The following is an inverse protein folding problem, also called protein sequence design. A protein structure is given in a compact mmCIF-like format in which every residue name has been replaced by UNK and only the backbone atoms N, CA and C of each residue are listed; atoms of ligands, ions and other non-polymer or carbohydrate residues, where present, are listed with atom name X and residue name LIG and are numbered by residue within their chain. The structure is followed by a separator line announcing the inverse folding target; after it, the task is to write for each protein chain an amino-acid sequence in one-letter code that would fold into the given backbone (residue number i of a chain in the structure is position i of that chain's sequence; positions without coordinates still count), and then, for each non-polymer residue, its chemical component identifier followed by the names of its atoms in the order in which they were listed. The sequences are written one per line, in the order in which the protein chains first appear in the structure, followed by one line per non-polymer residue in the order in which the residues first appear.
data_IF_374234721491
#
_entry.id   IF_374234721491
#
_cell.length_a   1.000
_cell.length_b   1.000
_cell.length_c   1.000
_cell.angle_alpha   90.00
_cell.angle_beta   90.00
_cell.angle_gamma   90.00
#
_symmetry.space_group_name_H-M   'P 1'
#
loop_
_entity.id
_entity.type
_entity.pdbx_description
1 polymer ?
#
# COMPACT_ATOMS: atom_id res chain seq x y z
N UNK A 1 55.96 8.74 59.61
CA UNK A 1 56.62 10.11 59.23
C UNK A 1 55.54 10.58 58.53
N UNK A 2 54.91 11.38 58.81
CA UNK A 2 53.99 11.99 57.84
C UNK A 2 54.43 12.90 56.76
N UNK A 3 53.24 12.92 55.54
CA UNK A 3 53.81 13.91 54.69
C UNK A 3 52.29 14.38 54.53
N UNK A 4 52.46 16.01 55.72
CA UNK A 4 51.41 16.69 55.67
C UNK A 4 51.06 17.57 54.81
N UNK A 5 51.75 17.41 53.94
CA UNK A 5 51.12 18.67 52.25
C UNK A 5 51.03 17.96 50.84
N UNK A 6 49.88 17.48 50.86
CA UNK A 6 49.49 16.92 49.36
C UNK A 6 49.79 18.16 48.37
N UNK A 7 50.55 18.48 47.04
CA UNK A 7 49.87 19.57 46.51
C UNK A 7 49.39 19.58 45.25
N UNK A 8 48.74 20.64 45.16
CA UNK A 8 48.16 20.59 43.44
C UNK A 8 48.98 20.39 42.64
N UNK A 9 48.07 19.15 41.71
CA UNK A 9 48.50 18.62 40.43
C UNK A 9 49.26 17.25 40.91
N UNK A 10 48.96 16.89 42.21
CA UNK A 10 49.93 15.54 42.78
C UNK A 10 49.34 14.22 42.47
N UNK A 11 49.77 13.62 41.72
CA UNK A 11 49.06 12.50 41.10
C UNK A 11 49.28 10.84 42.66
N UNK A 12 48.09 9.94 42.03
CA UNK A 12 47.73 8.81 43.23
C UNK A 12 47.33 8.29 42.59
N UNK A 13 48.29 6.55 42.90
CA UNK A 13 47.48 5.37 41.92
C UNK A 13 46.98 4.87 43.15
N UNK A 14 45.60 4.60 43.41
CA UNK A 14 44.81 3.83 44.35
C UNK A 14 44.52 2.42 43.76
N UNK A 15 44.99 1.38 44.61
CA UNK A 15 44.67 -0.05 44.73
C UNK A 15 43.17 -0.56 44.77
N UNK A 16 41.97 -0.95 44.30
CA UNK A 16 40.69 -0.95 45.06
C UNK A 16 40.26 -2.06 44.49
N UNK A 17 41.35 -3.03 44.27
CA UNK A 17 40.99 -4.47 44.22
C UNK A 17 40.67 -4.93 42.56
N UNK A 18 40.68 -4.11 42.19
CA UNK A 18 40.44 -3.98 40.58
C UNK A 18 41.33 -3.54 39.81
N UNK A 19 40.35 -2.69 38.48
CA UNK A 19 41.53 -1.56 37.62
C UNK A 19 42.15 -0.56 38.39
N UNK A 20 43.03 -0.05 38.41
CA UNK A 20 44.27 1.06 39.44
C UNK A 20 43.61 1.94 39.08
N UNK A 21 43.15 2.84 40.06
CA UNK A 21 42.57 4.70 40.15
C UNK A 21 43.15 5.32 39.89
N UNK A 22 43.59 6.41 39.42
CA UNK A 22 44.37 7.68 39.76
C UNK A 22 43.51 8.65 39.63
N UNK A 23 44.32 9.31 40.58
CA UNK A 23 43.38 10.23 41.09
C UNK A 23 44.92 11.81 41.07
N UNK A 24 44.36 12.93 40.72
CA UNK A 24 44.89 13.84 40.74
C UNK A 24 44.83 15.04 41.73
N UNK A 25 45.30 15.65 42.66
CA UNK A 25 44.81 16.55 43.68
C UNK A 25 44.59 18.03 43.24
N UNK A 26 43.56 18.47 43.30
CA UNK A 26 43.35 20.02 43.18
C UNK A 26 43.80 20.83 42.01
N UNK A 27 43.41 19.83 40.57
CA UNK A 27 43.05 20.68 39.19
C UNK A 27 41.52 21.27 39.40
N UNK A 28 41.17 22.50 39.27
CA UNK A 28 39.75 22.69 38.83
C UNK A 28 39.70 22.00 37.13
N UNK A 29 38.99 21.12 37.64
CA UNK A 29 38.64 20.77 36.00
C UNK A 29 37.58 21.46 35.62
N UNK A 30 38.37 21.85 33.78
CA UNK A 30 37.37 22.86 33.09
C UNK A 30 36.09 22.24 32.52
N UNK A 31 35.07 21.53 33.38
CA UNK A 31 33.86 20.88 32.88
C UNK A 31 33.67 21.90 31.96
N UNK A 32 33.20 23.30 32.01
CA UNK A 32 32.75 24.31 31.38
C UNK A 32 33.30 24.09 29.80
N UNK A 33 34.55 23.55 29.29
CA UNK A 33 35.29 23.20 28.08
C UNK A 33 34.66 21.75 27.38
N UNK A 34 34.54 20.81 28.01
CA UNK A 34 33.47 19.80 27.73
C UNK A 34 32.92 20.28 26.56
N UNK A 35 32.91 20.40 25.10
CA UNK A 35 32.06 20.06 24.27
C UNK A 35 30.68 19.04 24.60
N UNK A 36 29.67 19.07 24.69
CA UNK A 36 28.57 18.13 24.59
C UNK A 36 28.70 17.27 23.64
N UNK A 37 29.16 16.10 23.95
CA UNK A 37 29.19 14.80 22.69
C UNK A 37 27.96 14.68 22.86
N UNK A 38 27.00 14.96 21.96
CA UNK A 38 25.45 14.50 21.75
C UNK A 38 25.58 12.89 21.72
N UNK A 39 25.36 12.05 22.48
CA UNK A 39 25.09 10.72 22.80
C UNK A 39 24.22 10.76 21.25
N UNK A 40 25.01 9.50 20.96
CA UNK A 40 24.19 8.68 19.97
C UNK A 40 22.94 7.83 20.56
N UNK A 41 21.89 8.36 20.56
CA UNK A 41 20.65 7.78 21.52
C UNK A 41 20.13 6.51 20.73
N UNK A 42 19.40 5.91 21.08
CA UNK A 42 18.71 4.51 20.64
C UNK A 42 18.12 4.64 19.49
N UNK A 43 17.11 5.96 19.55
CA UNK A 43 16.26 6.50 18.29
C UNK A 43 17.38 6.21 17.17
N UNK A 44 18.31 7.02 16.99
CA UNK A 44 19.86 6.99 15.95
C UNK A 44 20.17 5.59 15.78
N UNK A 45 20.32 4.89 16.91
CA UNK A 45 20.89 3.76 16.46
C UNK A 45 19.64 2.57 15.95
N UNK A 46 18.30 2.63 15.66
CA UNK A 46 16.69 2.29 15.70
C UNK A 46 17.08 2.58 14.27
N UNK A 47 17.16 4.14 13.43
CA UNK A 47 17.17 4.65 12.03
C UNK A 47 18.20 3.91 11.75
N UNK A 48 19.79 4.28 11.74
CA UNK A 48 20.49 3.37 11.06
C UNK A 48 20.23 1.84 10.94
N UNK A 49 19.90 1.07 11.62
CA UNK A 49 18.99 -0.18 11.71
C UNK A 49 18.59 -0.03 10.36
N UNK A 50 17.55 0.45 10.49
CA UNK A 50 16.22 0.80 9.67
C UNK A 50 17.01 0.92 7.99
N UNK A 51 17.66 2.16 8.17
CA UNK A 51 18.29 2.53 6.70
C UNK A 51 19.36 1.33 6.29
N UNK A 52 19.97 0.79 6.96
CA UNK A 52 21.30 0.38 6.42
C UNK A 52 20.76 -1.64 6.56
N UNK A 53 19.52 -1.91 6.99
CA UNK A 53 19.05 -2.96 6.86
C UNK A 53 19.80 -3.98 7.39
N UNK A 54 20.20 -3.65 8.63
CA UNK A 54 20.98 -4.43 9.96
C UNK A 54 20.32 -5.53 10.32
N UNK A 55 20.66 -6.50 10.48
CA UNK A 55 19.69 -8.00 11.39
C UNK A 55 20.47 -7.47 12.95
N UNK A 56 19.22 -7.64 13.95
CA UNK A 56 19.90 -7.34 15.20
C UNK A 56 21.74 -7.67 15.77
N UNK A 57 21.83 -8.69 15.28
CA UNK A 57 23.36 -9.14 15.32
C UNK A 57 24.43 -8.10 14.57
N UNK A 58 24.14 -7.82 13.47
CA UNK A 58 24.46 -6.52 12.81
C UNK A 58 24.61 -5.29 13.55
N UNK A 59 23.34 -4.90 14.13
CA UNK A 59 23.19 -4.14 14.73
C UNK A 59 23.89 -4.00 16.33
N UNK A 60 23.96 -4.97 17.01
CA UNK A 60 24.88 -5.42 18.30
C UNK A 60 26.22 -4.77 17.85
N UNK A 61 26.70 -5.64 16.46
CA UNK A 61 28.34 -5.46 16.65
C UNK A 61 28.35 -3.92 15.88
N UNK A 62 27.85 -3.20 15.25
CA UNK A 62 27.89 -1.45 15.13
C UNK A 62 27.47 -0.92 16.09
N UNK A 63 26.86 -1.30 17.50
CA UNK A 63 26.80 -0.70 18.60
C UNK A 63 27.83 -0.88 19.23
N UNK A 64 28.85 -1.81 19.09
CA UNK A 64 30.20 -2.78 20.07
C UNK A 64 31.33 -1.80 19.24
N UNK A 65 31.43 -1.69 17.55
CA UNK A 65 32.44 -0.41 17.10
C UNK A 65 32.06 0.74 17.05
N UNK A 66 30.83 1.16 17.91
CA UNK A 66 31.05 2.73 17.91
C UNK A 66 31.37 2.84 19.29
N UNK A 67 31.25 1.99 20.34
CA UNK A 67 31.32 1.83 21.16
C UNK A 67 33.10 2.08 22.16
N UNK A 68 33.58 1.27 21.13
CA UNK A 68 35.17 0.89 21.09
C UNK A 68 35.76 2.24 20.46
N UNK A 69 35.26 3.01 19.71
CA UNK A 69 35.85 4.65 18.84
C UNK A 69 35.34 5.44 19.50
N UNK A 70 34.18 5.96 19.62
CA UNK A 70 33.31 6.70 20.09
C UNK A 70 32.68 6.72 21.54
N UNK A 71 33.28 7.95 21.96
CA UNK A 71 32.48 8.37 23.63
C UNK A 71 31.39 8.70 23.44
N UNK A 72 29.96 8.37 23.73
CA UNK A 72 29.06 8.44 23.70
C UNK A 72 27.92 7.88 23.07
N UNK A 73 27.89 6.44 23.23
CA UNK A 73 26.60 6.06 22.65
C UNK A 73 25.71 5.27 23.73
N UNK A 74 24.22 5.69 23.30
CA UNK A 74 23.60 4.95 24.48
C UNK A 74 23.86 3.95 25.25
N UNK A 75 23.91 3.84 26.93
CA UNK A 75 23.68 2.28 27.33
C UNK A 75 22.42 1.75 27.28
N UNK A 76 22.32 0.35 27.19
CA UNK A 76 21.40 -0.72 27.40
C UNK A 76 20.62 -0.63 26.08
N UNK A 77 20.97 0.16 25.21
CA UNK A 77 20.17 0.01 23.39
C UNK A 77 19.98 -1.64 23.53
N UNK A 78 20.34 -2.46 23.77
CA UNK A 78 20.54 -4.00 23.31
C UNK A 78 19.18 -4.55 24.43
N UNK A 79 18.91 -4.11 25.41
CA UNK A 79 17.83 -4.38 26.34
C UNK A 79 16.83 -3.45 25.84
N UNK A 80 16.37 -2.43 25.73
CA UNK A 80 15.49 -1.54 24.81
C UNK A 80 14.43 -2.44 23.44
N UNK A 81 15.97 -2.44 22.76
CA UNK A 81 15.83 -3.70 21.43
C UNK A 81 15.08 -4.51 21.84
N UNK A 82 15.58 -5.33 22.71
CA UNK A 82 14.73 -6.80 23.05
C UNK A 82 13.47 -6.58 24.03
N UNK A 83 13.51 -5.67 25.03
CA UNK A 83 12.21 -4.92 25.35
C UNK A 83 10.77 -4.70 24.51
N UNK A 84 11.16 -3.93 23.32
CA UNK A 84 10.61 -3.48 22.27
C UNK A 84 9.91 -5.03 21.58
N UNK A 85 11.06 -5.67 21.23
CA UNK A 85 10.45 -7.20 20.83
C UNK A 85 9.44 -7.74 21.30
N UNK A 86 10.22 -8.20 23.44
CA UNK A 86 9.33 -8.51 23.55
C UNK A 86 7.31 -8.19 23.72
N UNK A 87 7.53 -6.64 23.72
CA UNK A 87 6.20 -6.07 24.05
C UNK A 87 5.57 -6.40 22.37
N UNK A 88 5.96 -6.35 21.47
CA UNK A 88 5.45 -6.85 19.93
C UNK A 88 5.30 -7.99 19.99
N UNK A 89 6.34 -9.22 20.46
CA UNK A 89 5.38 -10.41 20.38
C UNK A 89 4.63 -10.99 21.24
N UNK A 90 3.83 -10.22 22.51
CA UNK A 90 3.33 -10.06 23.15
C UNK A 90 1.34 -9.97 22.24
N UNK A 91 1.75 -9.08 21.37
CA UNK A 91 0.48 -8.81 20.64
C UNK A 91 -0.06 -10.15 20.04
N UNK A 92 1.09 -11.10 19.60
CA UNK A 92 0.64 -12.13 18.41
C UNK A 92 0.86 -13.18 18.57
N UNK A 93 -0.28 -14.22 17.88
CA UNK A 93 -0.73 -15.32 18.02
C UNK A 93 -0.06 -16.38 16.82
N UNK A 94 0.24 -17.67 16.66
CA UNK A 94 0.77 -18.28 15.80
C UNK A 94 -0.93 -19.08 16.11
N UNK A 95 -1.68 -19.73 14.81
CA UNK A 95 -2.22 -21.08 14.96
C UNK A 95 -1.86 -21.78 13.50
N UNK A 96 -1.67 -22.99 13.75
CA UNK A 96 -1.81 -23.82 12.36
C UNK A 96 -3.21 -24.12 12.11
N UNK A 97 -3.38 -23.88 10.65
CA UNK A 97 -5.21 -23.65 9.98
C UNK A 97 -4.99 -24.68 8.61
N UNK A 98 -5.58 -25.15 7.99
CA UNK A 98 -5.98 -25.74 6.47
C UNK A 98 -6.05 -25.05 5.89
N UNK A 99 -5.67 -24.70 4.96
CA UNK A 99 -5.95 -23.78 3.29
C UNK A 99 -5.67 -24.49 2.23
N UNK A 100 -6.76 -24.10 1.28
CA UNK A 100 -6.97 -24.72 -0.04
C UNK A 100 -6.01 -23.97 -0.76
N UNK A 101 -5.17 -24.80 -1.77
CA UNK A 101 -4.31 -24.69 -2.65
C UNK A 101 -4.47 -25.41 -4.09
N UNK A 102 -4.90 -24.86 -4.81
CA UNK A 102 -6.50 -25.47 -5.92
C UNK A 102 -7.36 -26.22 -5.06
N UNK A 103 -7.23 -27.40 -5.66
CA UNK A 103 -7.84 -28.49 -5.74
C UNK A 103 -7.51 -29.07 -3.67
N UNK A 104 -6.47 -29.18 -3.97
CA UNK A 104 -5.56 -29.58 -2.64
C UNK A 104 -5.86 -28.94 -1.20
N UNK A 105 -5.54 -29.76 0.12
CA UNK A 105 -5.97 -28.82 1.17
C UNK A 105 -4.01 -28.85 1.72
N UNK A 106 -4.07 -27.51 2.07
CA UNK A 106 -2.48 -27.53 2.79
C UNK A 106 -2.76 -26.84 4.00
N UNK A 107 -1.51 -27.50 5.01
CA UNK A 107 -1.49 -26.92 6.16
C UNK A 107 -0.57 -25.86 6.28
N UNK A 108 -0.84 -25.03 7.15
CA UNK A 108 -0.01 -23.70 6.72
C UNK A 108 -0.15 -23.20 8.44
N UNK A 109 0.67 -22.39 8.85
CA UNK A 109 0.85 -21.23 10.26
C UNK A 109 0.53 -20.38 9.60
N UNK A 110 -0.90 -19.67 10.61
CA UNK A 110 -1.14 -18.36 10.42
C UNK A 110 -0.30 -17.85 11.90
N UNK A 111 0.50 -16.41 11.14
CA UNK A 111 0.87 -15.32 12.43
C UNK A 111 -0.27 -14.33 12.28
N UNK A 112 -1.03 -13.75 13.61
CA UNK A 112 -2.28 -12.92 13.38
C UNK A 112 -1.82 -11.96 14.90
N UNK A 113 -2.36 -11.04 14.62
CA UNK A 113 -2.84 -9.68 16.16
C UNK A 113 -3.65 -10.45 16.54
N UNK A 114 -3.54 -10.57 18.11
CA UNK A 114 -4.29 -11.84 19.34
C UNK A 114 -5.38 -9.94 19.06
N UNK A 115 -5.74 -9.36 19.19
CA UNK A 115 -6.80 -8.28 19.10
C UNK A 115 -6.73 -6.71 18.16
N UNK A 116 -6.98 -7.02 17.42
CA UNK A 116 -6.93 -5.72 16.13
C UNK A 116 -7.26 -4.41 16.54
N UNK A 117 -8.00 -4.07 17.52
CA UNK A 117 -8.77 -2.96 18.37
C UNK A 117 -7.48 -2.41 19.56
N UNK A 118 -6.95 -3.54 20.19
CA UNK A 118 -5.88 -2.70 21.66
C UNK A 118 -4.64 -2.40 20.50
N UNK A 119 -4.09 -3.59 19.47
CA UNK A 119 -3.59 -3.08 18.35
C UNK A 119 -2.95 -2.44 17.56
N UNK A 120 -3.95 -1.34 17.08
CA UNK A 120 -4.39 -0.33 16.55
C UNK A 120 -4.46 1.11 17.92
N UNK A 121 -4.99 1.10 19.28
CA UNK A 121 -4.47 1.90 19.92
C UNK A 121 -3.33 1.69 20.30
N UNK A 122 -2.23 0.48 20.65
CA UNK A 122 -1.29 1.16 20.61
C UNK A 122 -0.43 1.84 19.72
N UNK A 123 -1.03 1.38 18.61
CA UNK A 123 0.33 2.45 17.57
C UNK A 123 -0.26 3.68 17.78
N UNK A 124 -1.60 4.23 17.80
CA UNK A 124 -1.82 5.25 17.90
C UNK A 124 -1.29 6.10 19.27
N UNK A 125 -1.60 5.42 20.31
CA UNK A 125 -0.54 6.01 21.40
C UNK A 125 1.00 6.20 21.51
N UNK A 126 1.61 5.11 20.70
CA UNK A 126 3.25 4.92 20.42
C UNK A 126 3.28 6.00 19.01
N UNK A 127 2.49 6.67 18.29
CA UNK A 127 2.62 7.55 17.48
C UNK A 127 1.91 9.29 17.57
N UNK A 128 2.10 9.16 19.09
CA UNK A 128 1.17 10.40 19.80
C UNK A 128 -0.25 10.88 18.75
N UNK A 129 -0.46 9.90 18.20
CA UNK A 129 -1.99 10.51 17.21
C UNK A 129 -3.01 10.92 17.93
N UNK A 130 -3.82 12.00 17.41
CA UNK A 130 -5.06 12.57 18.09
C UNK A 130 -5.96 11.04 17.80
N UNK A 131 -6.46 10.63 18.59
CA UNK A 131 -7.49 9.25 18.13
C UNK A 131 -8.76 9.89 16.82
N UNK A 132 -9.24 10.72 17.52
CA UNK A 132 -10.65 11.02 16.29
C UNK A 132 -10.06 11.99 14.81
N UNK A 133 -8.53 11.86 14.66
CA UNK A 133 -7.91 12.08 13.49
C UNK A 133 -7.42 11.12 13.04
N UNK A 134 -7.00 10.19 13.65
CA UNK A 134 -6.85 8.52 13.17
C UNK A 134 -7.44 8.33 11.95
N UNK A 135 -7.08 7.72 10.70
CA UNK A 135 -7.22 6.77 10.08
C UNK A 135 -6.09 5.53 9.66
N UNK A 136 -7.27 4.36 10.72
CA UNK A 136 -6.68 2.65 9.96
C UNK A 136 -7.36 2.53 8.91
N UNK A 137 -6.12 2.22 8.17
CA UNK A 137 -5.77 1.87 6.45
C UNK A 137 -5.57 0.24 6.52
N UNK A 138 -6.75 -0.60 6.09
CA UNK A 138 -6.36 -1.88 6.12
C UNK A 138 -6.15 -2.17 4.64
N UNK A 139 -4.99 -3.20 4.00
CA UNK A 139 -4.81 -3.43 2.80
C UNK A 139 -4.71 -5.14 2.94
N UNK A 140 -5.22 -5.67 1.94
CA UNK A 140 -4.75 -7.38 1.84
C UNK A 140 -4.23 -7.62 0.33
N UNK A 141 -3.12 -8.12 0.55
CA UNK A 141 -2.73 -8.52 -0.96
C UNK A 141 -1.54 -9.98 -0.51
N UNK A 142 -1.74 -10.91 -1.70
CA UNK A 142 -1.40 -11.75 -2.06
C UNK A 142 -0.21 -11.71 -3.28
N UNK A 143 1.15 -11.77 -2.77
CA UNK A 143 2.16 -11.99 -3.86
C UNK A 143 3.66 -12.56 -3.05
N UNK A 144 4.57 -12.55 -4.05
CA UNK A 144 6.06 -13.16 -3.47
C UNK A 144 5.63 -14.61 -2.29
N UNK A 145 4.89 -15.19 -2.88
CA UNK A 145 4.46 -16.39 -1.82
C UNK A 145 4.19 -16.15 -0.53
N UNK A 146 3.20 -14.93 0.25
CA UNK A 146 3.13 -14.74 0.62
C UNK A 146 1.49 -13.68 0.51
N UNK A 147 0.33 -14.25 1.71
CA UNK A 147 -0.79 -13.69 1.78
C UNK A 147 -0.66 -12.77 3.13
N UNK A 148 -1.06 -11.75 2.78
CA UNK A 148 -1.03 -10.52 4.15
C UNK A 148 -2.14 -9.76 4.34
N UNK A 149 -2.69 -9.62 5.46
CA UNK A 149 -3.43 -8.47 5.65
C UNK A 149 -2.58 -7.62 6.46
N UNK A 150 -2.39 -6.40 6.08
CA UNK A 150 -1.40 -5.22 6.43
C UNK A 150 -2.70 -3.92 7.40
N UNK A 151 -1.97 -3.06 8.11
CA UNK A 151 -2.60 -2.13 8.35
C UNK A 151 -1.69 -0.84 8.24
N UNK A 152 -1.98 0.57 8.26
CA UNK A 152 -1.47 1.48 8.36
C UNK A 152 -2.50 2.74 8.99
N UNK A 153 -1.70 2.97 10.31
CA UNK A 153 -2.42 3.90 11.23
C UNK A 153 -1.79 4.92 11.18
N UNK A 154 -2.37 6.39 10.58
CA UNK A 154 -1.94 7.64 10.50
C UNK A 154 -3.00 8.89 10.32
N UNK A 155 -2.44 10.16 10.25
CA UNK A 155 -3.46 11.42 10.27
C UNK A 155 -3.24 11.93 8.82
N UNK A 156 -4.50 11.79 7.99
CA UNK A 156 -4.11 12.41 7.16
C UNK A 156 -3.61 13.96 6.74
N UNK A 157 -3.68 14.62 7.27
CA UNK A 157 -3.36 16.23 8.01
C UNK A 157 -2.41 16.51 8.52
N UNK A 158 -1.89 15.33 9.49
CA UNK A 158 -0.58 15.73 10.01
C UNK A 158 0.52 14.68 9.83
N UNK A 159 1.90 15.98 9.79
CA UNK A 159 3.08 14.28 9.74
C UNK A 159 3.33 14.58 10.77
N UNK A 160 3.36 13.31 11.42
CA UNK A 160 4.35 12.65 12.99
C UNK A 160 5.32 11.98 12.77
N UNK A 161 6.22 11.66 11.45
CA UNK A 161 7.00 11.00 11.40
C UNK A 161 8.11 12.24 11.83
N UNK A 162 9.09 11.19 12.58
CA UNK A 162 10.51 12.53 12.68
C UNK A 162 11.00 12.68 11.73
N UNK A 163 11.27 12.18 10.51
CA UNK A 163 11.93 12.20 8.87
C UNK A 163 10.76 12.46 8.20
N UNK A 164 11.73 13.67 7.08
CA UNK A 164 10.64 14.25 6.10
C UNK A 164 10.55 13.06 5.06
N UNK A 165 11.86 11.96 4.59
CA UNK A 165 11.68 11.09 3.83
C UNK A 165 10.72 10.23 4.08
N UNK A 166 10.08 9.46 5.19
CA UNK A 166 8.97 8.41 5.83
C UNK A 166 7.62 9.35 5.50
N UNK A 167 6.98 8.76 4.73
CA UNK A 167 5.59 8.93 4.98
C UNK A 167 4.95 8.04 5.71
N UNK A 168 4.05 8.31 6.86
CA UNK A 168 3.04 8.08 7.73
C UNK A 168 2.01 6.95 6.75
N UNK A 169 1.50 7.27 5.87
CA UNK A 169 0.88 6.44 5.12
C UNK A 169 1.44 4.94 4.18
N UNK A 170 3.02 5.31 4.59
CA UNK A 170 4.10 4.38 3.14
C UNK A 170 4.65 3.05 4.32
N UNK A 171 4.80 2.16 3.34
CA UNK A 171 5.24 0.74 3.59
C UNK A 171 6.12 0.82 4.83
N UNK A 172 7.11 1.62 4.97
CA UNK A 172 7.95 1.44 6.60
C UNK A 172 7.44 1.71 7.67
N UNK A 173 6.18 2.20 7.75
CA UNK A 173 5.16 2.44 8.95
C UNK A 173 3.85 1.35 8.51
N UNK A 174 3.75 0.63 7.54
CA UNK A 174 2.84 -0.21 7.66
C UNK A 174 2.89 -1.87 9.40
N UNK A 175 1.85 -2.00 9.66
CA UNK A 175 2.28 -2.95 10.16
C UNK A 175 1.93 -4.26 9.79
N UNK A 176 1.65 -5.87 9.83
CA UNK A 176 0.91 -6.63 9.19
C UNK A 176 0.17 -7.42 10.74
N UNK A 177 -0.93 -6.92 10.07
CA UNK A 177 -2.32 -8.00 10.72
C UNK A 177 -2.38 -9.58 10.68
N UNK A 178 -1.97 -10.00 9.62
CA UNK A 178 -1.97 -11.19 9.67
C UNK A 178 -1.30 -11.59 8.39
N UNK A 179 -0.42 -12.60 8.52
CA UNK A 179 0.38 -13.11 7.04
C UNK A 179 -0.10 -14.57 7.15
N UNK A 180 0.11 -15.79 6.20
CA UNK A 180 0.44 -16.65 5.84
C UNK A 180 1.66 -17.12 4.92
N UNK A 181 2.14 -18.29 4.49
CA UNK A 181 3.18 -18.44 3.74
C UNK A 181 2.39 -19.17 2.14
N UNK A 182 2.50 -19.31 0.96
CA UNK A 182 2.18 -20.12 0.05
C UNK A 182 0.63 -20.44 -0.35
N UNK A 183 0.03 -19.08 0.58
CA UNK A 183 -1.79 -19.65 -0.01
C UNK A 183 -1.92 -18.51 -0.67
N UNK A 184 -3.01 -18.81 -1.66
CA UNK A 184 -3.85 -18.32 -2.51
C UNK A 184 -4.48 -16.79 -1.57
N UNK A 185 -4.84 -16.10 -2.58
CA UNK A 185 -5.98 -14.93 -2.90
C UNK A 185 -7.37 -15.49 -2.76
N UNK A 186 -8.19 -16.43 -2.44
CA UNK A 186 -9.45 -17.16 -2.74
C UNK A 186 -10.29 -16.65 -1.38
N UNK A 187 -11.49 -16.31 -1.80
CA UNK A 187 -12.47 -16.22 -0.23
C UNK A 187 -12.33 -17.03 0.85
N UNK A 188 -12.40 -18.04 0.60
CA UNK A 188 -12.57 -19.03 1.25
C UNK A 188 -11.26 -19.49 2.53
N UNK A 189 -9.79 -18.81 1.78
CA UNK A 189 -8.83 -18.79 2.42
C UNK A 189 -8.85 -17.37 3.01
N UNK A 190 -9.29 -16.30 2.56
CA UNK A 190 -9.36 -14.79 3.04
C UNK A 190 -10.32 -15.30 4.62
N UNK A 191 -11.48 -15.97 4.55
CA UNK A 191 -12.02 -15.57 5.29
C UNK A 191 -11.14 -16.38 6.85
N UNK A 192 -10.46 -17.07 6.70
CA UNK A 192 -9.87 -17.68 7.64
C UNK A 192 -8.71 -16.48 8.25
N UNK A 193 -8.93 -15.93 7.35
CA UNK A 193 -7.42 -14.68 7.84
C UNK A 193 -8.33 -13.52 8.47
N UNK A 194 -8.91 -13.08 7.87
CA UNK A 194 -10.25 -11.85 8.46
C UNK A 194 -11.08 -12.25 9.59
N UNK A 195 -11.63 -13.63 9.63
CA UNK A 195 -12.59 -14.17 10.94
C UNK A 195 -11.21 -13.69 12.40
N UNK A 196 -10.33 -14.18 11.82
CA UNK A 196 -9.44 -14.20 13.28
C UNK A 196 -9.04 -12.67 13.65
N UNK A 197 -9.62 -11.74 12.81
CA UNK A 197 -9.18 -9.96 12.97
C UNK A 197 -10.05 -9.88 13.87
N UNK A 198 -11.11 -10.17 13.56
CA UNK A 198 -12.60 -9.82 13.97
C UNK A 198 -12.41 -7.89 13.55
N UNK A 199 -12.68 -7.98 12.35
CA UNK A 199 -12.62 -5.99 11.88
C UNK A 199 -13.51 -5.32 12.45
N UNK A 200 -14.91 -6.05 12.47
CA UNK A 200 -15.87 -5.44 12.78
C UNK A 200 -16.30 -5.09 14.00
N UNK A 201 -15.17 -4.47 15.07
CA UNK A 201 -14.83 -3.99 16.11
C UNK A 201 -13.95 -3.17 15.78
N UNK A 202 -13.45 -2.67 14.97
CA UNK A 202 -12.64 -1.76 14.62
C UNK A 202 -13.58 -0.86 13.73
N UNK A 203 -12.94 0.90 13.55
CA UNK A 203 -13.15 1.69 12.55
C UNK A 203 -11.89 1.58 11.18
N UNK A 204 -12.38 1.10 10.42
CA UNK A 204 -11.42 1.23 9.67
C UNK A 204 -11.54 1.24 7.84
N UNK A 205 -10.67 2.35 7.03
CA UNK A 205 -10.45 2.13 5.44
C UNK A 205 -10.36 1.11 5.06
N UNK A 206 -10.60 0.59 3.71
CA UNK A 206 -9.95 -0.69 2.94
C UNK A 206 -9.20 0.24 1.68
N UNK A 207 -8.15 -0.50 1.51
CA UNK A 207 -7.26 0.13 0.41
C UNK A 207 -7.05 -1.67 -0.50
N UNK A 208 -7.85 -1.54 -1.18
CA UNK A 208 -7.70 -3.11 -1.97
C UNK A 208 -7.26 -2.98 -3.09
N UNK A 209 -6.64 -3.89 -4.19
CA UNK A 209 -6.86 -3.98 -5.50
C UNK A 209 -8.37 -4.45 -5.90
N UNK A 210 -8.37 -4.64 -7.49
CA UNK A 210 -9.37 -5.03 -7.40
C UNK A 210 -10.00 -6.39 -7.35
N UNK A 211 -8.96 -7.46 -7.61
CA UNK A 211 -9.09 -8.99 -7.40
C UNK A 211 -9.66 -9.28 -6.22
N UNK A 212 -8.61 -9.14 -5.27
CA UNK A 212 -8.88 -8.65 -3.49
C UNK A 212 -10.51 -8.45 -3.36
N UNK A 213 -10.72 -7.24 -3.71
CA UNK A 213 -11.91 -6.45 -3.57
C UNK A 213 -13.37 -7.65 -3.87
N UNK A 214 -12.97 -8.30 -5.25
CA UNK A 214 -13.76 -9.19 -5.51
C UNK A 214 -13.88 -10.32 -4.96
N UNK A 215 -12.72 -10.89 -4.40
CA UNK A 215 -12.69 -11.92 -3.87
C UNK A 215 -13.20 -11.67 -2.11
N UNK A 216 -12.87 -10.46 -1.56
CA UNK A 216 -14.01 -10.34 -0.08
C UNK A 216 -15.11 -10.06 -0.32
N UNK A 217 -15.18 -9.19 -1.17
CA UNK A 217 -17.38 -9.67 -1.52
C UNK A 217 -17.69 -10.31 -2.24
N UNK A 218 -17.08 -11.42 -2.43
CA UNK A 218 -17.79 -12.35 -3.19
C UNK A 218 -17.96 -12.85 -4.73
N UNK A 219 -17.68 -11.74 -5.43
CA UNK A 219 -17.48 -11.54 -6.56
C UNK A 219 -16.77 -12.43 -7.68
N UNK A 220 -17.13 -13.22 -9.30
CA UNK A 220 -16.41 -13.59 -9.78
C UNK A 220 -15.38 -12.58 -10.51
N UNK A 221 -14.50 -12.93 -10.64
CA UNK A 221 -12.98 -12.86 -11.69
C UNK A 221 -13.56 -11.37 -12.35
N UNK A 222 -12.79 -10.53 -12.99
CA UNK A 222 -13.17 -9.03 -13.48
C UNK A 222 -13.24 -10.24 -15.12
N UNK A 223 -13.30 -11.26 -15.34
CA UNK A 223 -13.52 -11.83 -16.82
C UNK A 223 -14.90 -11.76 -16.90
N UNK A 224 -15.81 -11.83 -15.52
CA UNK A 224 -16.80 -11.77 -15.67
C UNK A 224 -17.83 -10.46 -16.20
N UNK A 225 -18.89 -11.15 -16.74
CA UNK A 225 -19.90 -10.27 -17.22
C UNK A 225 -20.69 -9.29 -16.35
N UNK A 226 -20.73 -9.35 -15.21
CA UNK A 226 -21.38 -8.20 -14.11
C UNK A 226 -20.37 -8.19 -12.51
N UNK A 227 -19.28 -7.74 -13.48
CA UNK A 227 -18.01 -8.24 -12.11
C UNK A 227 -17.18 -6.62 -11.76
N UNK A 228 -18.39 -5.56 -11.81
CA UNK A 228 -17.97 -4.68 -11.08
C UNK A 228 -18.38 -4.57 -9.71
N UNK A 229 -17.61 -4.52 -8.83
CA UNK A 229 -18.28 -4.22 -7.57
C UNK A 229 -19.18 -3.05 -6.63
N UNK A 230 -19.30 -1.76 -7.70
CA UNK A 230 -20.00 -0.90 -7.42
C UNK A 230 -21.18 -1.38 -8.14
N UNK A 231 -21.71 -1.60 -9.26
CA UNK A 231 -22.55 -1.55 -9.19
C UNK A 231 -23.21 -2.95 -10.00
N UNK A 232 -24.54 -3.39 -10.68
CA UNK A 232 -25.00 -4.60 -11.44
C UNK A 232 -24.60 -4.61 -12.76
N UNK A 233 -24.15 -3.41 -13.45
CA UNK A 233 -24.26 -3.85 -14.88
C UNK A 233 -22.90 -4.11 -15.71
N UNK A 234 -22.93 -4.29 -17.12
CA UNK A 234 -21.96 -5.08 -17.71
C UNK A 234 -20.98 -3.33 -18.00
N UNK A 235 -19.67 -4.07 -18.27
CA UNK A 235 -18.61 -3.38 -18.54
C UNK A 235 -18.92 -2.11 -20.14
N UNK A 236 -19.06 -0.82 -19.46
CA UNK A 236 -19.57 0.06 -20.36
C UNK A 236 -19.41 1.25 -19.43
N UNK A 237 -19.37 2.37 -20.01
CA UNK A 237 -19.09 3.97 -19.65
C UNK A 237 -20.72 4.48 -19.04
N UNK A 238 -21.71 3.36 -18.62
CA UNK A 238 -22.42 3.48 -17.93
C UNK A 238 -22.62 2.96 -16.97
N UNK A 239 -22.64 3.96 -15.26
CA UNK A 239 -23.13 2.62 -14.29
C UNK A 239 -24.74 2.25 -14.38
N UNK A 240 -24.82 0.84 -13.75
CA UNK A 240 -26.11 0.49 -13.14
C UNK A 240 -26.85 0.87 -12.15
N UNK A 241 -27.56 -0.10 -11.75
CA UNK A 241 -28.29 -0.32 -10.32
C UNK A 241 -26.77 -0.26 -9.33
N UNK A 242 -26.79 0.13 -8.49
CA UNK A 242 -25.44 0.06 -7.18
C UNK A 242 -25.68 -0.65 -6.67
N UNK A 243 -24.38 -1.66 -6.30
CA UNK A 243 -24.77 -2.54 -5.41
C UNK A 243 -24.51 -2.01 -3.66
N UNK A 244 -25.54 -2.64 -3.05
CA UNK A 244 -25.43 -2.79 -1.31
C UNK A 244 -25.30 -3.36 -1.04
N UNK A 245 -24.53 -3.55 0.44
CA UNK A 245 -24.42 -5.11 1.02
C UNK A 245 -24.78 -6.11 1.15
N UNK A 246 -26.61 -5.70 1.11
CA UNK A 246 -27.81 -6.36 1.00
C UNK A 246 -28.10 -7.39 -0.21
N UNK A 247 -27.70 -6.29 -1.34
CA UNK A 247 -27.84 -6.77 -2.96
C UNK A 247 -26.83 -7.87 -3.39
N UNK A 248 -25.32 -7.79 -2.31
CA UNK A 248 -24.27 -9.07 -2.18
C UNK A 248 -24.80 -9.87 -1.73
N UNK A 249 -25.67 -10.39 -0.53
CA UNK A 249 -26.31 -11.05 0.27
C UNK A 249 -27.08 -12.07 -0.48
N UNK A 250 -28.05 -11.41 -1.10
CA UNK A 250 -29.27 -11.62 -1.54
C UNK A 250 -29.02 -12.70 -2.69
N UNK A 251 -28.04 -11.53 -3.70
CA UNK A 251 -27.33 -12.74 -5.40
C UNK A 251 -26.88 -14.03 -4.75
N UNK A 252 -25.81 -13.52 -3.34
CA UNK A 252 -24.94 -14.98 -3.30
C UNK A 252 -26.35 -16.15 -2.83
N UNK A 253 -26.71 -16.00 -1.63
CA UNK A 253 -28.13 -16.72 -1.02
C UNK A 253 -28.73 -17.38 -2.44
N UNK A 254 -29.30 -16.76 -3.84
CA UNK A 254 -30.18 -17.14 -4.59
C UNK A 254 -29.36 -18.24 -5.37
N UNK A 255 -27.67 -17.39 -5.61
CA UNK A 255 -26.96 -18.94 -6.57
C UNK A 255 -26.97 -19.83 -5.39
N UNK A 256 -26.83 -19.99 -3.92
CA UNK A 256 -26.50 -21.57 -3.10
C UNK A 256 -27.95 -21.97 -3.22
N UNK A 257 -29.23 -21.35 -3.36
CA UNK A 257 -30.62 -22.01 -3.13
C UNK A 257 -31.14 -22.86 -4.72
N UNK A 258 -30.01 -22.43 -5.70
CA UNK A 258 -29.82 -23.18 -7.41
C UNK A 258 -29.03 -23.96 -7.48
N UNK A 259 -28.18 -24.01 -6.38
CA UNK A 259 -27.08 -25.52 -6.55
C UNK A 259 -25.55 -24.90 -7.05
N UNK A 260 -25.40 -23.91 -6.59
CA UNK A 260 -24.05 -22.97 -7.26
C UNK A 260 -23.66 -23.44 -8.56
N UNK A 261 -24.31 -23.16 -9.78
CA UNK A 261 -23.93 -24.15 -11.27
C UNK A 261 -23.27 -22.88 -11.57
N UNK A 262 -21.93 -23.43 -11.78
CA UNK A 262 -20.78 -22.25 -12.86
C UNK A 262 -21.12 -21.93 -13.27
N UNK A 263 -21.82 -21.61 -14.68
CA UNK A 263 -22.48 -21.33 -16.07
C UNK A 263 -23.58 -20.63 -15.90
N UNK A 264 -24.33 -20.66 -14.71
CA UNK A 264 -25.39 -19.34 -14.43
C UNK A 264 -24.81 -18.18 -13.49
N UNK A 265 -23.74 -18.37 -13.26
CA UNK A 265 -22.85 -17.05 -12.51
C UNK A 265 -23.68 -15.77 -12.82
N UNK A 266 -23.62 -15.28 -13.92
CA UNK A 266 -24.19 -13.87 -13.98
C UNK A 266 -25.91 -14.07 -14.15
N UNK A 267 -26.74 -15.10 -13.57
CA UNK A 267 -27.99 -14.87 -13.88
C UNK A 267 -27.87 -14.28 -12.07
N UNK A 268 -26.83 -14.04 -11.58
CA UNK A 268 -26.63 -14.01 -9.86
C UNK A 268 -25.86 -12.82 -9.75
N UNK A 269 -25.61 -11.47 -10.97
CA UNK A 269 -24.50 -10.94 -11.11
C UNK A 269 -23.28 -11.13 -10.87
N UNK A 270 -22.97 -12.42 -10.91
CA UNK A 270 -21.29 -12.47 -10.99
C UNK A 270 -21.16 -12.59 -9.23
N UNK A 271 -22.35 -12.71 -8.49
CA UNK A 271 -22.00 -12.99 -6.93
C UNK A 271 -21.94 -15.03 -6.61
N UNK A 272 -20.48 -14.96 -5.99
CA UNK A 272 -20.75 -16.30 -6.18
C UNK A 272 -20.15 -17.00 -4.75
N UNK A 273 -19.88 -15.95 -3.86
CA UNK A 273 -18.98 -16.44 -2.61
C UNK A 273 -19.92 -15.17 -2.06
N UNK A 274 -19.77 -15.67 -0.55
CA UNK A 274 -20.34 -14.71 0.78
C UNK A 274 -19.41 -13.46 0.99
N UNK A 275 -20.03 -12.55 1.22
CA UNK A 275 -19.12 -11.29 1.40
C UNK A 275 -18.53 -12.00 3.03
N UNK A 276 -17.08 -11.06 2.96
CA UNK A 276 -16.08 -11.60 4.38
C UNK A 276 -16.03 -10.25 5.24
N UNK A 277 -17.15 -9.55 5.02
CA UNK A 277 -16.36 -8.02 5.99
C UNK A 277 -17.58 -6.89 6.30
N UNK A 278 -17.86 -6.21 7.02
CA UNK A 278 -18.50 -5.55 7.46
C UNK A 278 -19.92 -6.28 7.28
N UNK A 279 -20.00 -7.31 8.11
CA UNK A 279 -21.12 -8.56 8.31
C UNK A 279 -22.34 -7.82 9.28
N UNK A 280 -22.14 -6.95 9.76
CA UNK A 280 -22.97 -6.18 11.22
C UNK A 280 -23.78 -4.88 10.12
N UNK A 281 -22.81 -4.54 9.36
CA UNK A 281 -23.55 -3.21 8.58
C UNK A 281 -24.90 -3.30 7.91
N UNK A 282 -25.60 -2.07 7.79
CA UNK A 282 -26.77 -1.75 7.28
C UNK A 282 -26.73 -2.46 5.81
N UNK A 283 -27.76 -3.64 5.32
CA UNK A 283 -27.59 -4.15 4.16
C UNK A 283 -28.11 -3.00 2.70
N UNK A 284 -28.45 -1.46 3.73
CA UNK A 284 -28.75 -0.72 2.29
C UNK A 284 -27.48 0.15 2.19
N UNK A 285 -26.06 0.01 2.77
CA UNK A 285 -25.65 0.14 3.14
C UNK A 285 -24.61 -0.15 1.22
N UNK A 286 -23.93 1.17 0.67
CA UNK A 286 -23.63 1.03 -0.62
C UNK A 286 -22.08 0.80 -0.70
N UNK A 287 -21.88 0.09 -1.87
CA UNK A 287 -20.26 -0.43 -1.34
C UNK A 287 -19.46 0.49 -2.22
N UNK A 288 -19.64 1.44 -3.02
CA UNK A 288 -18.90 2.63 -3.62
C UNK A 288 -18.71 3.81 -2.38
N UNK A 289 -19.90 3.41 -1.42
CA UNK A 289 -19.38 4.55 -0.14
C UNK A 289 -18.23 3.92 0.81
N UNK A 290 -17.83 2.97 0.77
CA UNK A 290 -17.29 2.32 2.04
C UNK A 290 -15.85 1.35 1.31
N UNK A 291 -15.82 1.25 0.07
CA UNK A 291 -14.73 0.89 -0.61
C UNK A 291 -14.36 1.34 -1.71
N UNK A 292 -13.22 2.16 -1.60
CA UNK A 292 -12.93 3.26 -2.12
C UNK A 292 -12.18 2.97 -3.69
N UNK A 293 -12.43 3.37 -4.47
CA UNK A 293 -11.58 2.80 -5.95
C UNK A 293 -9.74 2.58 -5.61
N UNK A 294 -9.70 1.94 -6.26
CA UNK A 294 -7.77 1.47 -6.55
C UNK A 294 -7.39 2.23 -7.46
N UNK A 295 -6.81 3.46 -7.05
CA UNK A 295 -6.12 4.43 -7.67
C UNK A 295 -4.89 3.99 -8.90
N UNK A 296 -3.91 3.05 -8.47
CA UNK A 296 -2.85 2.71 -8.87
C UNK A 296 -3.38 1.64 -9.96
N UNK A 297 -4.08 1.01 -9.80
CA UNK A 297 -4.87 -0.16 -10.88
C UNK A 297 -5.53 0.56 -12.16
N UNK A 298 -6.16 1.68 -11.99
CA UNK A 298 -7.32 2.24 -12.33
C UNK A 298 -5.85 2.62 -12.98
N UNK A 299 -5.03 3.57 -13.22
CA UNK A 299 -4.04 4.32 -13.16
C UNK A 299 -3.09 3.38 -14.67
N UNK A 300 -2.68 2.43 -14.07
CA UNK A 300 -2.29 1.53 -15.08
C UNK A 300 -2.94 0.77 -15.98
N UNK A 301 -4.07 0.51 -15.67
CA UNK A 301 -5.05 -0.40 -16.93
C UNK A 301 -6.12 -0.03 -17.55
N UNK A 302 -5.81 2.26 -17.20
CA UNK A 302 -6.19 3.02 -18.45
C UNK A 302 -4.94 3.18 -19.38
N UNK A 303 -3.48 3.65 -18.68
CA UNK A 303 -2.72 3.79 -19.80
C UNK A 303 -2.07 2.38 -20.40
N UNK A 304 -2.39 1.30 -19.84
CA UNK A 304 -2.09 -0.02 -20.44
C UNK A 304 -2.87 0.19 -21.45
N UNK A 305 -4.21 0.42 -21.89
CA UNK A 305 -4.99 -0.12 -22.83
C UNK A 305 -4.88 0.99 -23.57
N UNK A 306 -4.54 2.54 -23.54
CA UNK A 306 -4.41 3.19 -25.21
C UNK A 306 -2.94 3.06 -24.86
N UNK A 307 -1.79 2.55 -24.62
CA UNK A 307 -0.32 2.34 -24.90
C UNK A 307 -0.53 1.03 -25.77
N UNK A 308 -1.42 -0.28 -25.16
CA UNK A 308 -1.67 -1.22 -26.23
C UNK A 308 -2.17 -0.78 -27.72
N UNK A 309 -3.04 -0.08 -28.01
CA UNK A 309 -3.21 0.87 -28.98
C UNK A 309 -2.40 1.20 -29.33
N UNK A 310 -1.45 1.96 -29.14
CA UNK A 310 -0.53 2.85 -30.08
C UNK A 310 0.42 1.89 -30.34
N UNK A 311 0.66 0.72 -29.72
CA UNK A 311 1.86 -0.46 -30.12
C UNK A 311 0.87 -1.12 -31.49
N UNK A 312 -0.06 -1.33 -31.46
CA UNK A 312 -0.79 -1.92 -32.60
C UNK A 312 -1.04 -1.12 -33.44
N UNK A 313 -1.16 0.10 -33.61
CA UNK A 313 -1.66 1.07 -34.52
C UNK A 313 -0.76 2.27 -35.08
N UNK A 314 0.75 2.38 -34.51
CA UNK A 314 2.18 2.63 -34.36
C UNK A 314 2.87 1.91 -34.01
N UNK A 315 3.76 0.47 -34.33
CA UNK A 315 4.50 -0.17 -34.84
C UNK A 315 5.95 0.97 -34.33
N UNK A 316 6.18 2.35 -34.71
CA UNK A 316 7.30 2.91 -34.07
C UNK A 316 7.23 3.13 -32.91
N UNK A 317 6.30 3.52 -32.07
CA UNK A 317 5.63 3.22 -30.73
C UNK A 317 6.92 2.69 -29.71
N UNK A 318 7.26 1.10 -30.25
CA UNK A 318 8.05 0.21 -29.10
C UNK A 318 9.63 0.66 -29.29
N UNK A 319 10.00 1.10 -30.19
CA UNK A 319 11.39 2.01 -30.06
C UNK A 319 10.95 3.10 -29.65
N UNK A 320 10.43 3.94 -29.55
CA UNK A 320 9.98 5.55 -28.88
C UNK A 320 10.00 5.18 -27.22
N UNK A 321 9.43 4.57 -27.20
CA UNK A 321 9.48 3.91 -25.58
C UNK A 321 10.42 3.26 -24.98
N UNK A 322 11.73 2.90 -25.69
CA UNK A 322 12.65 2.06 -25.06
C UNK A 322 13.80 3.19 -25.57
N UNK A 323 13.74 4.27 -26.39
CA UNK A 323 14.59 5.61 -26.34
C UNK A 323 14.53 6.15 -24.70
N UNK A 324 13.13 6.39 -24.62
CA UNK A 324 13.21 6.91 -23.36
C UNK A 324 12.85 6.50 -22.38
N UNK A 325 13.81 5.24 -22.37
CA UNK A 325 13.86 4.04 -20.75
C UNK A 325 12.85 4.01 -20.35
N UNK A 326 11.61 3.65 -21.27
CA UNK A 326 9.80 2.85 -20.69
C UNK A 326 10.40 1.83 -20.84
N UNK A 327 9.56 1.30 -19.68
CA UNK A 327 10.20 -0.54 -20.06
C UNK A 327 8.38 -0.87 -19.89
N UNK A 328 8.25 -1.86 -20.84
CA UNK A 328 6.67 -2.56 -20.34
C UNK A 328 7.14 -3.96 -19.63
N UNK A 329 6.00 -4.14 -18.93
CA UNK A 329 6.49 -4.92 -17.82
C UNK A 329 5.35 -5.45 -17.63
N UNK A 330 4.63 -6.89 -18.11
CA UNK A 330 3.51 -7.64 -17.45
C UNK A 330 3.41 -8.71 -18.40
N UNK A 331 2.19 -9.26 -18.28
CA UNK A 331 1.67 -11.02 -18.60
C UNK A 331 2.32 -10.85 -20.59
N UNK A 332 3.16 -11.92 -21.30
CA UNK A 332 3.72 -11.72 -22.25
C UNK A 332 4.59 -10.51 -22.81
N UNK A 333 5.09 -9.58 -21.66
CA UNK A 333 5.81 -8.57 -21.89
C UNK A 333 5.11 -7.13 -21.81
N UNK A 334 3.49 -7.45 -22.18
CA UNK A 334 2.56 -6.54 -22.46
C UNK A 334 1.94 -5.58 -20.95
N UNK A 335 2.07 -3.86 -20.95
CA UNK A 335 1.81 -3.48 -19.66
C UNK A 335 2.80 -2.67 -19.34
N UNK A 336 2.59 -2.05 -18.39
CA UNK A 336 3.18 -1.10 -17.36
C UNK A 336 3.04 -0.47 -16.03
N UNK A 337 4.36 -1.00 -15.35
CA UNK A 337 4.16 -0.54 -14.19
C UNK A 337 3.75 0.80 -13.37
N UNK A 338 3.66 0.84 -12.56
CA UNK A 338 2.87 2.19 -11.62
C UNK A 338 4.28 3.48 -12.15
N UNK A 339 5.83 3.28 -11.78
CA UNK A 339 6.50 4.38 -12.11
C UNK A 339 6.96 4.52 -14.30
N UNK A 340 6.87 3.47 -15.10
CA UNK A 340 6.75 3.52 -16.31
C UNK A 340 5.50 4.36 -17.10
N UNK A 341 4.62 3.83 -15.82
CA UNK A 341 3.04 4.76 -16.41
C UNK A 341 3.44 6.06 -15.84
N UNK A 342 3.35 6.25 -14.85
CA UNK A 342 3.61 7.67 -14.73
C UNK A 342 4.77 8.35 -16.21
N UNK A 343 5.93 7.46 -16.21
CA UNK A 343 7.09 8.35 -16.63
C UNK A 343 6.56 8.90 -18.40
N UNK A 344 5.62 7.81 -18.88
CA UNK A 344 4.74 7.99 -20.08
C UNK A 344 4.19 8.82 -20.06
N UNK A 345 3.40 9.27 -19.34
CA UNK A 345 2.43 10.67 -19.31
C UNK A 345 2.89 11.77 -19.07
N UNK A 346 4.27 11.81 -17.99
CA UNK A 346 4.94 13.12 -17.92
C UNK A 346 5.67 13.29 -19.71
N UNK A 347 5.37 12.52 -20.45
CA UNK A 347 6.04 12.57 -22.04
C UNK A 347 5.53 12.62 -22.93
N UNK A 348 4.16 13.03 -22.86
CA UNK A 348 2.98 13.49 -23.70
C UNK A 348 3.08 14.72 -24.90
N UNK A 349 4.08 15.52 -24.45
CA UNK A 349 4.54 16.51 -25.10
C UNK A 349 5.51 15.88 -26.01
N UNK A 350 6.58 15.38 -25.62
CA UNK A 350 7.64 14.92 -26.91
C UNK A 350 7.04 13.88 -27.71
N UNK A 351 6.15 12.65 -26.86
CA UNK A 351 5.38 11.89 -28.30
C UNK A 351 4.44 12.89 -28.90
N UNK A 352 3.98 14.02 -28.80
CA UNK A 352 3.08 14.43 -29.73
C UNK A 352 4.27 15.43 -31.03
N UNK A 353 4.87 16.08 -30.59
CA UNK A 353 6.33 16.88 -31.13
C UNK A 353 6.64 15.46 -32.21
N UNK A 354 6.57 14.78 -31.33
CA UNK A 354 8.13 13.60 -32.48
C UNK A 354 6.56 12.83 -33.75
N UNK A 355 5.06 12.56 -33.11
CA UNK A 355 4.36 12.17 -34.13
C UNK A 355 3.88 13.11 -35.34
N UNK A 356 3.88 14.10 -34.66
CA UNK A 356 3.79 15.53 -35.47
C UNK A 356 5.00 15.32 -36.93
N UNK A 357 6.23 15.22 -36.46
CA UNK A 357 7.32 15.78 -37.00
C UNK A 357 7.34 14.69 -38.00
N UNK A 358 6.91 13.41 -38.02
CA UNK A 358 7.13 12.28 -38.68
C UNK A 358 5.30 12.12 -39.49
N UNK A 359 4.77 12.74 -39.43
CA UNK A 359 3.27 13.15 -40.38
C UNK A 359 2.65 12.26 -40.06
N UNK A 360 2.38 11.59 -38.86
CA UNK A 360 1.85 10.39 -38.32
C UNK A 360 0.45 11.17 -37.38
N UNK A 361 -0.28 11.86 -37.75
CA UNK A 361 -1.17 12.16 -37.21
C UNK A 361 -2.25 11.99 -36.66
N UNK A 362 -2.65 10.79 -37.16
CA UNK A 362 -3.59 10.42 -36.85
C UNK A 362 -3.66 9.29 -35.70
N UNK A 363 -2.60 9.43 -35.03
CA UNK A 363 -2.54 9.07 -33.37
C UNK A 363 -2.83 10.14 -32.37
N UNK A 364 -2.71 11.23 -33.08
CA UNK A 364 -2.98 12.49 -31.78
C UNK A 364 -4.32 12.58 -31.23
N UNK A 365 -5.29 11.67 -31.90
CA UNK A 365 -6.69 11.85 -30.60
C UNK A 365 -6.31 10.37 -29.62
N UNK A 366 -4.98 9.69 -29.78
CA UNK A 366 -5.10 8.44 -28.77
C UNK A 366 -3.76 9.56 -27.64
N UNK A 367 -3.24 10.09 -27.70
CA UNK A 367 -2.52 10.99 -27.28
C UNK A 367 -3.55 11.94 -26.04
N UNK A 368 -3.96 12.82 -27.09
CA UNK A 368 -5.30 13.52 -25.99
C UNK A 368 -5.83 12.94 -25.44
N UNK A 369 -6.90 11.60 -25.64
CA UNK A 369 -7.12 10.91 -24.37
C UNK A 369 -6.30 10.42 -23.35
N UNK A 370 -5.43 10.19 -23.87
CA UNK A 370 -4.22 10.05 -22.48
C UNK A 370 -4.15 11.47 -21.66
N UNK A 371 -3.84 11.88 -22.20
CA UNK A 371 -3.73 14.21 -21.94
C UNK A 371 -5.04 14.05 -20.68
N UNK A 372 -6.20 14.03 -21.23
CA UNK A 372 -7.23 13.90 -20.36
C UNK A 372 -7.40 12.76 -19.21
N UNK A 373 -6.90 11.65 -19.78
CA UNK A 373 -6.83 10.77 -18.14
C UNK A 373 -5.93 11.46 -17.20
N UNK A 374 -4.86 11.94 -17.68
CA UNK A 374 -3.46 12.99 -16.68
C UNK A 374 -4.23 13.80 -15.77
N UNK A 375 -5.31 14.70 -16.39
CA UNK A 375 -5.92 16.30 -16.04
C UNK A 375 -6.91 15.04 -14.90
N UNK A 376 -7.56 14.08 -14.73
CA UNK A 376 -8.38 13.22 -13.67
C UNK A 376 -7.46 13.06 -12.85
N UNK A 377 -6.28 12.50 -13.06
CA UNK A 377 -5.13 11.16 -12.40
C UNK A 377 -4.81 12.82 -11.29
N UNK A 378 -4.09 13.78 -11.85
CA UNK A 378 -3.74 15.09 -11.13
C UNK A 378 -5.15 15.60 -10.15
N UNK A 379 -6.27 15.76 -10.72
CA UNK A 379 -7.28 16.32 -9.84
C UNK A 379 -7.57 15.08 -9.00
N UNK A 380 -7.59 13.71 -8.67
CA UNK A 380 -8.12 13.05 -7.78
C UNK A 380 -7.39 11.21 -7.04
N UNK A 381 -6.05 11.71 -7.62
CA UNK A 381 -5.27 10.21 -7.33
C UNK A 381 -4.01 11.02 -6.06
N UNK A 382 -4.25 12.15 -5.88
CA UNK A 382 -3.20 12.98 -4.83
C UNK A 382 -3.91 12.92 -3.15
N UNK A 383 -3.21 13.38 -2.48
CA UNK A 383 -4.29 13.62 -0.71
C UNK A 383 -5.11 14.39 -0.90
N UNK A 384 -4.57 15.55 -1.70
CA UNK A 384 -6.02 17.16 -1.98
C UNK A 384 -6.45 16.65 -3.32
N UNK A 385 -7.87 17.23 -3.06
CA UNK A 385 -8.94 17.14 -4.43
C UNK A 385 -8.80 18.51 -5.59
N UNK A 386 -8.71 18.37 -6.21
CA UNK A 386 -8.64 19.03 -7.65
C UNK A 386 -9.95 19.99 -7.88
N UNK A 387 -9.80 20.81 -8.26
CA UNK A 387 -10.92 21.60 -8.68
C UNK A 387 -11.68 20.87 -10.00
N UNK A 388 -12.65 21.24 -10.15
CA UNK A 388 -13.32 20.86 -11.66
C UNK A 388 -13.66 19.17 -12.22
N UNK A 389 -13.35 17.89 -10.96
CA UNK A 389 -13.67 17.13 -11.21
C UNK A 389 -14.40 16.13 -12.23
N UNK A 390 -15.32 16.25 -12.10
CA UNK A 390 -17.11 16.08 -13.17
C UNK A 390 -16.21 16.28 -13.71
N UNK A 391 -15.91 17.74 -14.80
CA UNK A 391 -16.10 18.01 -15.83
C UNK A 391 -14.88 17.09 -16.29
N UNK A 392 -13.81 16.94 -15.85
CA UNK A 392 -12.51 16.32 -16.04
C UNK A 392 -12.73 15.41 -16.14
N UNK A 393 -13.53 14.58 -15.18
CA UNK A 393 -14.24 12.77 -15.77
C UNK A 393 -15.16 12.65 -16.87
N UNK A 394 -16.10 13.83 -17.43
CA UNK A 394 -16.54 14.07 -18.54
C UNK A 394 -15.53 14.07 -19.64
N UNK A 395 -14.32 14.88 -19.96
CA UNK A 395 -13.95 15.48 -20.72
C UNK A 395 -13.15 14.18 -20.86
N UNK A 396 -12.80 13.21 -20.19
CA UNK A 396 -12.38 11.90 -20.56
C UNK A 396 -12.89 10.85 -21.32
N UNK A 397 -14.14 10.77 -20.18
CA UNK A 397 -14.83 9.81 -21.16
C UNK A 397 -15.85 10.22 -21.95
N UNK A 398 -15.91 11.61 -22.78
CA UNK A 398 -16.26 11.70 -24.34
C UNK A 398 -15.22 11.83 -25.06
N UNK A 399 -14.28 12.03 -24.54
CA UNK A 399 -12.81 11.84 -25.83
C UNK A 399 -12.60 10.00 -25.73
N UNK A 400 -12.53 9.17 -24.85
CA UNK A 400 -12.58 7.82 -24.81
C UNK A 400 -13.73 7.21 -25.64
N UNK A 401 -15.19 8.05 -25.93
CA UNK A 401 -15.82 7.55 -26.39
C UNK A 401 -16.11 7.69 -27.65
N UNK A 402 -15.55 8.87 -28.20
CA UNK A 402 -15.30 9.17 -29.32
C UNK A 402 -13.98 8.59 -30.09
N UNK A 403 -12.77 8.43 -29.19
CA UNK A 403 -11.63 7.68 -29.62
C UNK A 403 -12.28 6.23 -30.39
N UNK A 404 -13.16 5.37 -29.16
CA UNK A 404 -14.01 4.05 -29.55
C UNK A 404 -14.13 4.31 -30.96
N UNK A 405 -14.92 5.17 -31.81
CA UNK A 405 -15.48 5.35 -33.29
C UNK A 405 -14.47 5.51 -34.14
N UNK A 406 -13.43 6.57 -33.59
CA UNK A 406 -12.38 6.87 -34.47
C UNK A 406 -11.19 5.75 -34.64
N UNK A 407 -11.44 4.84 -33.56
CA UNK A 407 -10.47 3.58 -33.54
C UNK A 407 -10.57 2.69 -34.29
N UNK A 408 -12.03 2.46 -34.68
CA UNK A 408 -12.91 1.30 -35.93
C UNK A 408 -12.50 1.81 -36.64
N UNK A 409 -13.08 3.26 -37.35
CA UNK A 409 -13.21 4.02 -38.44
C UNK A 409 -11.60 3.98 -39.38
N UNK A 410 -11.21 4.78 -38.50
CA UNK A 410 -9.68 4.57 -38.59
C UNK A 410 -8.35 3.69 -39.42
N UNK A 411 -8.67 2.55 -38.09
CA UNK A 411 -7.36 2.41 -37.87
C UNK A 411 -8.00 0.05 -37.69
N UNK A 412 -9.21 0.19 -38.18
CA UNK A 412 -10.17 -1.14 -38.12
C UNK A 412 -10.20 -2.03 -36.42
N UNK A 413 -9.45 -0.81 -35.46
CA UNK A 413 -9.36 -1.59 -34.41
C UNK A 413 -10.44 -1.34 -33.13
N UNK A 414 -10.48 -2.10 -32.56
CA UNK A 414 -12.10 -2.18 -31.39
C UNK A 414 -11.53 -1.70 -29.87
N UNK A 415 -11.72 -1.01 -29.89
CA UNK A 415 -11.15 -0.39 -28.63
C UNK A 415 -12.28 -0.52 -27.76
N UNK A 416 -12.02 -1.32 -26.51
CA UNK A 416 -13.26 -2.08 -25.83
C UNK A 416 -13.06 -0.94 -24.84
N UNK A 417 -14.51 -1.06 -23.72
CA UNK A 417 -14.20 -0.56 -22.58
C UNK A 417 -13.73 -1.50 -21.48
N UNK A 418 -12.74 -1.30 -20.49
CA UNK A 418 -12.43 -1.66 -19.36
C UNK A 418 -12.68 -2.11 -17.83
N UNK A 419 -12.91 -2.77 -17.16
CA UNK A 419 -13.48 -2.49 -15.78
C UNK A 419 -13.09 -1.29 -14.88
N UNK A 420 -11.67 -1.14 -15.01
CA UNK A 420 -10.54 -0.05 -14.81
C UNK A 420 -11.24 1.70 -15.89
N UNK A 421 -11.59 1.75 -16.71
CA UNK A 421 -12.23 2.84 -17.79
C UNK A 421 -13.72 2.47 -17.06
N UNK A 422 -14.43 2.10 -16.23
CA UNK A 422 -15.92 1.71 -16.17
C UNK A 422 -15.96 2.08 -15.14
N UNK A 423 -14.95 1.80 -13.84
CA UNK A 423 -14.72 2.34 -12.53
C UNK A 423 -14.40 3.97 -12.75
N UNK A 424 -13.19 4.49 -13.09
CA UNK A 424 -12.63 5.83 -13.45
C UNK A 424 -13.86 6.57 -14.13
N UNK A 425 -15.05 6.35 -14.90
CA UNK A 425 -15.84 7.03 -15.39
C UNK A 425 -17.40 7.00 -15.01
N UNK A 426 -17.57 5.91 -13.91
CA UNK A 426 -18.42 5.72 -13.18
C UNK A 426 -18.77 5.64 -11.66
N UNK A 427 -17.44 5.56 -10.85
CA UNK A 427 -17.44 5.23 -9.83
C UNK A 427 -16.25 5.99 -8.75
N UNK A 428 -15.65 6.76 -9.54
CA UNK A 428 -14.60 7.79 -9.01
C UNK A 428 -15.48 9.09 -8.17
N UNK A 429 -16.26 9.61 -9.45
CA UNK A 429 -16.94 10.90 -8.55
C UNK A 429 -18.40 10.97 -7.47
N UNK A 430 -18.57 9.37 -8.00
CA UNK A 430 -19.52 9.67 -6.90
C UNK A 430 -19.15 9.06 -5.14
N UNK A 431 -18.41 8.28 -4.96
CA UNK A 431 -16.98 7.84 -3.98
C UNK A 431 -16.73 9.11 -3.11
N UNK A 432 -16.07 9.87 -4.19
CA UNK A 432 -15.55 10.80 -3.64
C UNK A 432 -16.00 11.91 -2.74
N UNK A 433 -17.29 12.58 -3.62
CA UNK A 433 -18.93 13.14 -3.38
C UNK A 433 -19.01 12.76 -1.98
N UNK A 434 -19.30 11.58 -1.72
CA UNK A 434 -19.74 11.27 -0.36
C UNK A 434 -18.95 10.95 0.46
N UNK A 435 -17.30 11.04 0.17
CA UNK A 435 -16.39 10.72 1.79
C UNK A 435 -15.72 12.38 1.72
N UNK A 436 -16.20 13.20 0.10
CA UNK A 436 -15.30 14.39 0.81
C UNK A 436 -13.73 14.08 0.93
N UNK A 437 -12.95 13.51 -0.07
CA UNK A 437 -11.90 12.79 0.45
C UNK A 437 -11.15 12.05 -1.01
N UNK A 438 -9.42 12.71 -1.53
CA UNK A 438 -9.47 12.26 -2.32
C UNK A 438 -8.82 10.81 -1.82
N UNK A 439 -8.66 9.94 -3.61
CA UNK A 439 -8.09 8.26 -3.46
C UNK A 439 -7.08 8.32 -2.78
N UNK A 440 -5.87 9.52 -2.56
CA UNK A 440 -4.49 8.86 -2.07
C UNK A 440 -4.32 8.57 -0.67
N UNK A 441 -5.72 9.19 -0.03
CA UNK A 441 -5.34 8.46 1.58
C UNK A 441 -5.67 7.04 1.69
N UNK A 442 -6.73 6.56 0.62
CA UNK A 442 -6.87 4.99 0.42
C UNK A 442 -6.45 4.34 -0.72
N UNK A 443 -4.86 5.02 -0.85
CA UNK A 443 -4.10 4.17 -1.80
C UNK A 443 -3.51 2.76 -1.64
N UNK A 444 -3.69 1.84 -2.34
CA UNK A 444 -3.20 0.54 -2.51
C UNK A 444 -1.86 0.01 -2.40
N UNK A 445 -1.36 1.37 -2.88
CA UNK A 445 0.64 1.40 -3.54
C UNK A 445 1.43 0.15 -2.03
N UNK A 446 1.06 1.08 -0.69
CA UNK A 446 1.43 0.49 0.37
C UNK A 446 1.04 -1.20 0.65
N UNK A 447 0.11 -1.87 0.38
CA UNK A 447 0.47 -3.39 0.18
C UNK A 447 0.95 -3.91 -0.82
N UNK A 448 1.37 -3.26 -2.23
CA UNK A 448 2.15 -3.99 -2.63
C UNK A 448 3.66 -4.04 -2.58
N UNK A 449 3.87 -2.73 -1.96
CA UNK A 449 5.03 -2.33 -1.95
C UNK A 449 5.73 -3.60 -0.33
N UNK A 450 4.95 -3.82 -0.05
CA UNK A 450 5.07 -4.63 1.20
C UNK A 450 5.83 -5.74 1.28
N UNK A 451 5.72 -6.35 -0.08
CA UNK A 451 6.11 -7.90 -0.78
C UNK A 451 7.78 -7.12 -0.71
N UNK A 452 7.67 -6.73 -1.21
CA UNK A 452 9.72 -6.38 -1.80
C UNK A 452 10.27 -6.26 -0.95
N UNK A 453 9.82 -5.13 0.38
CA UNK A 453 10.08 -4.85 1.85
C UNK A 453 10.24 -6.37 2.34
N UNK A 454 9.30 -7.20 3.04
CA UNK A 454 9.40 -7.92 3.80
C UNK A 454 10.17 -9.35 3.32
N UNK A 455 10.48 -9.26 1.96
CA UNK A 455 11.53 -10.34 1.14
C UNK A 455 13.07 -9.85 1.75
N UNK A 456 12.86 -8.69 1.41
CA UNK A 456 14.43 -8.55 2.17
C UNK A 456 14.88 -9.06 3.78
N UNK A 457 13.82 -9.16 4.67
CA UNK A 457 13.44 -9.24 6.16
C UNK A 457 13.89 -10.73 6.39
N UNK A 458 12.47 -11.78 5.44
CA UNK A 458 12.88 -12.72 5.28
C UNK A 458 13.38 -13.82 4.41
#
# INVERSE_FOLDING_TARGET
MERENIVSGEQFVLSTGGNLLSVTVGVNENKSKRKKVNQVSFQTIMELSNVLELSKNKTKKLCSTLRSNLTGVESNINIKMTELQDTLETLYKCKTEEFLDGDEIVVRDIVYVKNSTEFIKFIIDERGIDTPNAIARISIDGGQNFLKVIINVFDPKNHYSSSEMYKDSGVKRCFILAIVEMVSEDNGNLQKLLELLKLEEVDFSLAFDLKCANSVFGLSSHSGKYACLYCEGECSLKARKLRTLGSIDLCYDQYVCEGKKRRKMQDYKNVINPRLIYLKENQETILEHIVPPPELHIMMGVVDKLCTMLLCVWPPFQNWLKTHYILMRGYHGVGLDGNNANKFMSLLDVLERDVTLTATIDILPIINCVRKFSLVKLAVFGLEMGADISAKIEDFKCSFSSLQLYAKDIFDYDLKVSWKIHILVCHILPSIEHNNISLGNYAEQCGEAVHHIFKKTW
#
